data_IF_992796407967
#
_entry.id   IF_992796407967
#
_cell.length_a   1.000
_cell.length_b   1.000
_cell.length_c   1.000
_cell.angle_alpha   90.00
_cell.angle_beta   90.00
_cell.angle_gamma   90.00
#
_symmetry.space_group_name_H-M   'P 1'
#
loop_
_entity.id
_entity.type
_entity.pdbx_description
1 polymer ?
#
# COMPACT_ATOMS: atom_id res chain seq x y z
N UNK A 1 -12.72 -24.93 5.22
CA UNK A 1 -12.10 -23.44 4.77
C UNK A 1 -13.09 -22.62 5.33
N UNK A 2 -12.75 -21.85 6.21
CA UNK A 2 -13.31 -20.61 6.11
C UNK A 2 -13.66 -19.57 5.40
N UNK A 3 -15.20 -19.05 5.24
CA UNK A 3 -16.44 -19.00 3.84
C UNK A 3 -15.88 -17.36 4.37
N UNK A 4 -14.63 -17.31 3.77
CA UNK A 4 -13.90 -15.57 3.63
C UNK A 4 -14.66 -14.86 2.88
N UNK A 5 -15.18 -14.01 3.05
CA UNK A 5 -15.80 -12.63 1.96
C UNK A 5 -14.82 -11.83 1.18
N UNK A 6 -15.47 -11.75 0.33
CA UNK A 6 -14.93 -10.87 -0.65
C UNK A 6 -14.41 -9.27 -0.47
N UNK A 7 -13.81 -8.97 -0.35
CA UNK A 7 -12.99 -7.57 0.57
C UNK A 7 -14.29 -6.59 0.02
N UNK A 8 -14.15 -6.44 -1.07
CA UNK A 8 -15.08 -5.43 -1.67
C UNK A 8 -16.83 -5.79 -1.18
N UNK A 9 -17.56 -6.62 -0.47
CA UNK A 9 -18.29 -7.27 -0.06
C UNK A 9 -18.81 -7.24 1.91
N UNK A 10 -17.46 -7.23 2.18
CA UNK A 10 -16.73 -7.13 3.46
C UNK A 10 -17.78 -6.35 4.11
N UNK A 11 -18.36 -6.19 5.31
CA UNK A 11 -18.77 -5.39 6.67
C UNK A 11 -17.62 -5.33 7.49
N UNK A 12 -18.02 -4.53 8.64
CA UNK A 12 -16.87 -4.05 9.77
C UNK A 12 -17.37 -5.46 10.87
N UNK A 13 -18.15 -6.03 11.12
CA UNK A 13 -17.84 -7.48 11.51
C UNK A 13 -17.77 -9.04 11.07
N UNK A 14 -17.19 -8.03 9.56
CA UNK A 14 -16.53 -9.42 8.58
C UNK A 14 -15.01 -9.08 9.06
N UNK A 15 -14.96 -7.48 9.20
CA UNK A 15 -13.27 -7.61 9.01
C UNK A 15 -12.65 -7.89 11.10
N UNK A 16 -13.60 -7.60 11.38
CA UNK A 16 -12.94 -7.87 13.33
C UNK A 16 -13.05 -9.50 13.26
N UNK A 17 -13.25 -10.22 12.38
CA UNK A 17 -12.89 -12.01 12.48
C UNK A 17 -12.00 -11.77 11.42
N UNK A 18 -11.36 -11.11 10.68
CA UNK A 18 -10.42 -11.65 9.83
C UNK A 18 -9.39 -11.75 10.37
N UNK A 19 -8.34 -12.71 10.11
CA UNK A 19 -6.70 -13.19 10.30
C UNK A 19 -6.14 -12.00 8.93
N UNK A 20 -4.62 -11.97 9.50
CA UNK A 20 -3.55 -11.57 7.75
C UNK A 20 -4.33 -12.12 7.36
N UNK A 21 -4.12 -13.59 7.02
CA UNK A 21 -4.10 -14.26 5.85
C UNK A 21 -5.63 -14.40 5.39
N UNK A 22 -6.66 -14.41 6.38
CA UNK A 22 -8.19 -14.23 6.06
C UNK A 22 -8.19 -13.12 5.24
N UNK A 23 -7.55 -11.99 5.33
CA UNK A 23 -7.48 -10.65 4.97
C UNK A 23 -7.26 -10.75 3.45
N UNK A 24 -5.74 -10.95 3.14
CA UNK A 24 -5.25 -11.80 2.02
C UNK A 24 -6.34 -12.84 0.94
N UNK A 25 -6.49 -13.42 1.79
CA UNK A 25 -7.72 -14.56 0.58
C UNK A 25 -9.23 -13.21 0.17
N UNK A 26 -9.03 -12.66 0.85
CA UNK A 26 -10.31 -11.73 0.94
C UNK A 26 -10.70 -10.90 -0.19
N UNK A 27 -9.00 -10.59 -0.19
CA UNK A 27 -8.35 -9.29 -1.43
C UNK A 27 -8.45 -10.48 -3.01
N UNK A 28 -7.57 -11.72 -2.46
CA UNK A 28 -8.05 -12.62 -3.63
C UNK A 28 -9.39 -12.94 -4.65
N UNK A 29 -10.05 -13.18 -3.30
CA UNK A 29 -11.32 -13.24 -4.15
C UNK A 29 -11.99 -11.96 -4.36
N UNK A 30 -11.75 -10.69 -4.39
CA UNK A 30 -12.72 -9.85 -4.99
C UNK A 30 -11.71 -9.79 -6.32
N UNK A 31 -10.78 -10.45 -7.56
CA UNK A 31 -10.81 -10.62 -8.34
C UNK A 31 -10.07 -9.26 -9.33
N UNK A 32 -9.06 -8.59 -8.52
CA UNK A 32 -8.58 -7.29 -9.09
C UNK A 32 -9.50 -5.78 -8.73
N UNK A 33 -10.18 -6.08 -7.75
CA UNK A 33 -11.37 -4.57 -7.70
C UNK A 33 -11.16 -4.07 -6.34
N UNK A 34 -9.91 -4.21 -5.54
CA UNK A 34 -9.68 -3.70 -4.40
C UNK A 34 -8.64 -2.35 -4.93
N UNK A 35 -9.18 -1.09 -4.39
CA UNK A 35 -9.00 -0.12 -4.27
C UNK A 35 -7.95 0.46 -3.00
N UNK A 36 -6.89 0.59 -3.05
CA UNK A 36 -6.17 1.21 -1.61
C UNK A 36 -5.54 2.76 -1.79
N UNK A 37 -6.36 3.83 -0.95
CA UNK A 37 -5.57 5.04 -0.92
C UNK A 37 -4.29 5.03 0.35
N UNK A 38 -3.86 6.26 -0.65
CA UNK A 38 -2.43 6.46 0.64
C UNK A 38 -2.69 7.73 1.56
N UNK A 39 -2.06 7.55 3.32
CA UNK A 39 -2.47 9.05 3.35
C UNK A 39 -1.13 8.94 4.22
N UNK A 40 -0.61 10.19 3.49
CA UNK A 40 1.29 10.67 4.49
C UNK A 40 0.69 11.60 5.40
N UNK A 41 1.29 10.72 6.48
CA UNK A 41 0.69 11.23 8.09
C UNK A 41 1.87 12.44 8.93
N UNK A 42 2.92 13.03 8.02
CA UNK A 42 3.38 14.31 7.99
C UNK A 42 2.45 15.63 8.06
N UNK A 43 1.40 15.43 7.11
CA UNK A 43 1.06 16.54 6.73
C UNK A 43 -0.46 16.57 7.35
N UNK A 44 -0.53 17.91 8.19
CA UNK A 44 -1.44 17.88 9.34
C UNK A 44 -2.78 18.52 8.95
N UNK A 45 -2.86 19.25 7.67
CA UNK A 45 -3.85 20.05 7.55
C UNK A 45 -4.49 19.12 6.09
N UNK A 46 -5.56 18.38 7.18
CA UNK A 46 -6.38 17.16 5.88
C UNK A 46 -7.10 18.03 4.76
N UNK A 47 -7.74 17.29 4.11
CA UNK A 47 -8.69 18.00 2.75
C UNK A 47 -9.91 18.64 3.78
N UNK A 48 -10.26 17.86 4.62
CA UNK A 48 -11.55 18.53 5.32
C UNK A 48 -11.21 18.69 6.98
N UNK A 49 -11.86 20.52 7.61
CA UNK A 49 -11.39 20.32 8.49
C UNK A 49 -11.87 19.61 9.61
N UNK A 50 -11.30 18.65 10.90
CA UNK A 50 -12.03 17.64 11.47
C UNK A 50 -12.04 16.23 11.11
N UNK A 51 -11.82 16.15 9.82
CA UNK A 51 -11.59 14.91 9.25
C UNK A 51 -10.12 14.43 8.71
N UNK A 52 -10.28 13.09 9.31
CA UNK A 52 -8.62 12.48 8.64
C UNK A 52 -8.67 12.18 6.96
N UNK A 53 -7.77 12.08 6.15
CA UNK A 53 -7.78 11.94 5.38
C UNK A 53 -8.24 10.30 4.90
N UNK A 54 -7.91 9.72 5.98
CA UNK A 54 -8.02 8.15 5.71
C UNK A 54 -10.10 8.08 5.85
N UNK A 55 -10.46 8.84 6.56
CA UNK A 55 -11.77 8.86 6.65
C UNK A 55 -12.31 9.39 5.11
N UNK A 56 -12.08 11.07 5.20
CA UNK A 56 -12.24 11.21 3.06
C UNK A 56 -11.89 10.14 2.30
N UNK A 57 -10.98 9.22 2.23
CA UNK A 57 -10.72 8.30 1.33
C UNK A 57 -11.88 7.18 1.33
N UNK A 58 -12.06 6.85 2.48
CA UNK A 58 -12.74 5.53 2.50
C UNK A 58 -14.69 5.59 2.13
N UNK A 59 -15.00 7.31 2.62
CA UNK A 59 -15.90 7.79 2.52
C UNK A 59 -16.23 8.15 0.79
N UNK A 60 -15.22 8.11 0.13
CA UNK A 60 -14.93 8.36 -1.27
C UNK A 60 -14.61 7.08 -2.39
N UNK A 61 -14.71 5.61 -1.45
CA UNK A 61 -14.94 4.81 -2.53
C UNK A 61 -13.24 3.63 -2.31
N UNK A 62 -12.56 3.77 -1.31
CA UNK A 62 -11.33 3.33 -1.36
C UNK A 62 -12.11 1.95 0.23
N UNK A 63 -11.36 1.01 -0.61
CA UNK A 63 -11.10 -0.62 0.35
C UNK A 63 -10.27 -0.66 1.42
N UNK A 64 -9.36 -0.17 1.41
CA UNK A 64 -8.22 0.26 2.55
C UNK A 64 -7.42 1.33 2.12
N UNK A 65 -7.00 1.74 3.12
CA UNK A 65 -5.97 2.54 2.96
C UNK A 65 -4.36 2.03 3.94
N UNK A 66 -3.48 2.55 3.36
CA UNK A 66 -1.86 2.75 3.71
C UNK A 66 -1.29 4.17 4.27
N UNK A 67 -1.26 3.81 5.48
CA UNK A 67 -0.50 4.94 6.39
C UNK A 67 1.02 5.29 6.18
N UNK A 68 1.55 6.22 5.78
CA UNK A 68 2.86 6.11 5.45
C UNK A 68 3.42 7.76 5.95
N UNK A 69 4.76 7.45 6.62
CA UNK A 69 5.44 8.11 6.95
C UNK A 69 4.77 8.27 8.77
N UNK A 70 4.51 7.19 9.01
CA UNK A 70 3.80 7.00 10.06
C UNK A 70 4.88 6.86 11.59
N UNK A 71 5.03 7.81 12.25
CA UNK A 71 6.19 8.12 13.47
C UNK A 71 5.48 7.26 14.64
N UNK A 72 6.38 5.35 15.04
CA UNK A 72 5.62 4.37 15.88
C UNK A 72 6.30 4.85 17.18
N UNK A 73 7.17 6.23 17.31
CA UNK A 73 7.64 6.11 18.83
C UNK A 73 7.34 7.69 19.22
N UNK A 74 6.70 8.86 18.75
CA UNK A 74 6.24 9.46 18.83
C UNK A 74 4.77 10.16 18.10
N UNK A 75 4.06 9.96 18.62
CA UNK A 75 2.20 10.09 18.08
C UNK A 75 1.81 11.64 17.32
N UNK A 76 2.97 12.68 18.14
CA UNK A 76 3.08 13.94 18.02
C UNK A 76 3.33 14.07 16.25
N UNK A 77 4.31 13.28 16.10
CA UNK A 77 4.89 13.35 14.91
C UNK A 77 4.15 13.05 13.82
N UNK A 78 2.40 12.75 13.88
CA UNK A 78 1.77 12.31 13.02
C UNK A 78 0.37 13.38 13.01
N UNK A 79 0.61 14.05 12.59
CA UNK A 79 -0.46 15.72 12.31
C UNK A 79 -1.35 14.97 11.56
N UNK A 80 -1.30 14.25 10.86
CA UNK A 80 -2.09 13.70 9.82
C UNK A 80 -3.23 12.63 10.86
N UNK A 81 -3.51 12.17 11.48
CA UNK A 81 -4.28 11.72 12.26
C UNK A 81 -5.05 12.85 13.23
N UNK A 82 -4.40 13.83 13.14
CA UNK A 82 -5.80 14.78 13.93
C UNK A 82 -5.97 15.11 15.18
N UNK A 83 -4.63 14.27 15.85
CA UNK A 83 -5.12 13.92 17.31
C UNK A 83 -5.50 12.67 17.71
N UNK A 84 -6.06 11.96 16.80
CA UNK A 84 -6.61 10.44 16.92
C UNK A 84 -5.26 9.59 17.03
N UNK A 85 -5.61 8.75 18.35
CA UNK A 85 -4.39 7.34 18.28
C UNK A 85 -5.18 6.33 17.09
N UNK A 86 -4.15 5.65 16.57
CA UNK A 86 -4.52 4.70 14.90
C UNK A 86 -5.75 3.75 15.87
N UNK A 87 -5.77 3.26 17.32
CA UNK A 87 -7.05 2.35 17.19
C UNK A 87 -8.49 3.41 17.54
N UNK A 88 -8.23 4.56 17.47
CA UNK A 88 -9.71 5.36 17.40
C UNK A 88 -9.76 5.66 15.79
N UNK A 89 -8.80 5.81 14.91
CA UNK A 89 -9.13 6.42 13.58
C UNK A 89 -9.22 4.92 12.97
N UNK A 90 -9.32 3.60 13.37
CA UNK A 90 -9.53 2.30 13.09
C UNK A 90 -10.69 1.96 13.51
N UNK A 91 -11.38 2.75 14.47
CA UNK A 91 -12.65 2.16 15.10
C UNK A 91 -13.34 3.38 14.95
N UNK A 92 -13.23 4.56 14.03
CA UNK A 92 -13.99 5.21 13.22
C UNK A 92 -14.09 4.50 11.66
N UNK A 93 -13.57 4.02 11.13
CA UNK A 93 -13.34 4.00 9.85
C UNK A 93 -13.63 2.79 9.27
N UNK A 94 -13.56 1.34 10.14
CA UNK A 94 -14.61 0.08 10.42
C UNK A 94 -13.74 -0.73 9.11
N UNK A 95 -12.66 -0.36 8.48
CA UNK A 95 -11.96 -1.33 7.17
C UNK A 95 -10.41 -1.75 7.27
N UNK A 96 -9.64 -2.20 6.84
CA UNK A 96 -8.27 -2.32 6.95
C UNK A 96 -7.64 -1.20 6.81
N UNK A 97 -6.67 -0.66 7.58
CA UNK A 97 -5.75 0.47 7.55
C UNK A 97 -4.30 -0.56 7.62
N UNK A 98 -3.37 -0.16 6.81
CA UNK A 98 -2.20 -0.57 6.91
C UNK A 98 -0.96 0.43 7.00
N UNK A 99 0.20 -0.10 7.60
CA UNK A 99 1.40 0.98 8.08
C UNK A 99 2.56 0.86 6.84
N UNK A 100 3.17 1.49 6.65
CA UNK A 100 4.23 1.57 5.53
C UNK A 100 5.23 1.64 6.47
N UNK A 101 6.56 0.72 6.24
CA UNK A 101 7.81 1.01 7.11
C UNK A 101 9.08 1.13 6.16
N UNK A 102 9.68 1.94 6.11
CA UNK A 102 10.97 1.78 5.64
C UNK A 102 11.78 0.92 5.90
N UNK A 103 12.52 0.12 5.09
CA UNK A 103 13.23 -0.86 5.16
C UNK A 103 14.96 0.21 5.63
N UNK A 104 15.57 -0.69 6.80
CA UNK A 104 16.85 0.05 7.06
C UNK A 104 17.82 -0.26 6.48
N UNK A 105 19.06 0.27 5.84
CA UNK A 105 20.35 -0.16 5.31
C UNK A 105 20.72 -1.28 6.05
N UNK A 106 21.18 -2.27 5.21
CA UNK A 106 21.95 -3.16 5.48
C UNK A 106 23.56 -2.95 6.09
N UNK A 107 23.97 -3.38 7.42
CA UNK A 107 25.37 -3.63 7.92
C UNK A 107 25.31 -1.57 7.62
N UNK A 108 24.39 -0.97 8.26
CA UNK A 108 24.64 0.54 8.40
C UNK A 108 23.67 0.53 9.27
N UNK A 109 23.90 1.07 10.82
CA UNK A 109 22.72 2.36 11.57
C UNK A 109 22.57 3.40 10.73
N UNK A 110 21.60 3.50 10.48
CA UNK A 110 20.98 4.34 9.62
C UNK A 110 21.60 5.96 9.78
N UNK A 111 22.69 5.94 9.55
CA UNK A 111 23.20 7.51 9.29
C UNK A 111 23.01 8.34 8.12
N UNK A 112 22.06 8.05 7.48
CA UNK A 112 22.30 8.32 5.97
C UNK A 112 21.74 10.06 6.35
N UNK A 113 21.68 10.45 5.19
CA UNK A 113 20.46 11.81 5.42
C UNK A 113 19.36 11.39 5.55
N UNK A 114 18.98 12.10 6.67
CA UNK A 114 17.27 11.94 6.82
C UNK A 114 16.36 13.03 6.22
N UNK A 115 15.85 11.97 4.62
CA UNK A 115 14.61 12.98 4.58
C UNK A 115 13.73 13.77 5.54
N UNK A 116 13.67 14.85 5.33
CA UNK A 116 12.84 15.60 6.39
C UNK A 116 11.92 14.87 7.39
N UNK A 117 10.87 13.87 6.28
CA UNK A 117 9.88 13.13 6.63
C UNK A 117 9.94 11.51 7.09
N UNK A 118 11.39 11.46 7.40
CA UNK A 118 12.26 10.23 7.75
C UNK A 118 12.39 10.14 8.86
N UNK A 119 12.33 9.46 9.96
CA UNK A 119 12.10 9.15 11.37
C UNK A 119 12.60 7.80 11.89
N UNK A 120 13.43 7.55 12.86
CA UNK A 120 13.45 6.45 13.31
C UNK A 120 12.55 5.19 13.51
N UNK A 121 11.34 6.07 13.93
CA UNK A 121 9.69 5.60 14.32
C UNK A 121 9.31 5.24 13.29
N UNK A 122 9.90 5.64 11.47
CA UNK A 122 9.33 5.00 10.36
C UNK A 122 10.29 3.73 10.14
N UNK A 123 10.57 3.33 10.37
CA UNK A 123 11.75 2.18 10.16
C UNK A 123 11.05 1.01 10.27
N UNK A 124 11.14 -0.27 9.65
CA UNK A 124 11.08 -1.87 9.85
C UNK A 124 11.98 -2.30 10.79
N UNK A 125 11.94 -2.37 12.42
CA UNK A 125 12.72 -2.84 13.32
C UNK A 125 11.46 -4.12 14.13
N UNK A 126 12.28 -5.22 14.57
CA UNK A 126 11.06 -6.15 15.11
C UNK A 126 10.46 -4.83 16.21
N UNK A 127 10.49 -4.61 16.64
CA UNK A 127 9.89 -3.33 17.91
C UNK A 127 8.94 -2.59 17.34
N UNK A 128 9.43 -1.73 15.77
CA UNK A 128 7.73 -1.05 15.49
C UNK A 128 6.92 -1.84 14.51
N UNK A 129 7.53 -3.44 14.21
CA UNK A 129 6.59 -4.56 13.57
C UNK A 129 5.73 -4.93 15.15
N UNK A 130 6.46 -5.29 16.02
CA UNK A 130 5.73 -5.18 17.66
C UNK A 130 4.81 -4.31 17.89
N UNK A 131 4.81 -3.17 17.81
CA UNK A 131 3.96 -1.84 17.98
C UNK A 131 2.56 -2.44 16.55
N UNK A 132 3.10 -2.16 15.66
CA UNK A 132 1.66 -2.77 14.49
C UNK A 132 1.44 -3.92 14.99
N UNK A 133 1.70 -4.84 15.46
CA UNK A 133 1.05 -5.95 15.53
C UNK A 133 -0.41 -5.67 16.86
N UNK A 134 0.36 -5.16 18.07
CA UNK A 134 -0.44 -4.57 19.16
C UNK A 134 -1.41 -3.33 18.97
N UNK A 135 -1.08 -2.75 18.22
CA UNK A 135 -2.03 -1.70 17.87
C UNK A 135 -3.45 -2.30 16.80
N UNK A 136 -2.79 -3.41 16.24
CA UNK A 136 -4.13 -4.32 14.89
C UNK A 136 -3.71 -3.55 13.77
N UNK A 137 -2.80 -3.07 13.44
CA UNK A 137 -2.37 -3.40 12.08
C UNK A 137 -2.71 -4.26 11.04
N UNK A 138 -3.30 -3.91 10.24
CA UNK A 138 -4.10 -4.69 9.37
C UNK A 138 -2.87 -5.74 8.10
N UNK A 139 -2.28 -4.70 7.81
CA UNK A 139 -1.13 -5.59 6.47
C UNK A 139 0.26 -4.24 7.11
N UNK A 140 1.49 -4.47 6.86
CA UNK A 140 2.53 -4.25 6.70
C UNK A 140 2.90 -3.76 5.10
N UNK A 141 3.55 -2.56 4.84
CA UNK A 141 4.25 -2.44 3.53
C UNK A 141 5.57 -2.00 3.67
N UNK A 142 6.29 -2.73 3.05
CA UNK A 142 7.90 -2.36 3.09
C UNK A 142 8.73 -2.21 2.06
N UNK A 143 9.61 -0.83 2.07
CA UNK A 143 9.50 -0.48 0.85
C UNK A 143 11.00 1.03 1.48
N UNK A 144 11.19 1.54 0.65
CA UNK A 144 12.32 2.87 0.10
C UNK A 144 11.56 4.20 -0.35
N UNK A 145 10.98 5.06 1.09
CA UNK A 145 10.50 6.39 0.55
C UNK A 145 11.65 7.34 -0.75
N UNK A 146 10.93 7.78 -1.31
CA UNK A 146 12.44 8.51 -2.23
C UNK A 146 13.19 9.12 -1.74
N UNK A 147 14.55 9.73 -1.84
CA UNK A 147 15.67 9.38 -1.39
C UNK A 147 16.22 9.15 -0.25
N UNK A 148 15.58 7.88 0.54
CA UNK A 148 16.09 6.97 1.57
C UNK A 148 17.36 6.39 0.97
N UNK A 149 17.42 5.69 -0.30
CA UNK A 149 18.34 5.30 -0.94
C UNK A 149 18.57 3.79 -0.25
N UNK A 150 17.15 3.58 0.20
CA UNK A 150 16.89 1.84 -0.03
C UNK A 150 17.24 0.89 -1.11
N UNK A 151 17.71 0.03 -0.75
CA UNK A 151 18.40 -0.99 -1.85
C UNK A 151 17.37 -1.79 -2.32
N UNK A 152 17.01 -2.87 -3.29
CA UNK A 152 16.26 -4.05 -3.31
C UNK A 152 16.98 -5.25 -2.19
N UNK A 153 18.19 -5.19 -1.75
CA UNK A 153 18.75 -6.09 -1.34
C UNK A 153 18.25 -5.70 0.30
N UNK A 154 18.58 -4.26 0.55
CA UNK A 154 17.46 -3.66 2.06
C UNK A 154 16.84 -4.41 1.87
N UNK A 155 15.74 -4.56 1.29
CA UNK A 155 14.04 -4.76 1.11
C UNK A 155 14.10 -6.22 0.82
N UNK A 156 14.84 -6.96 0.04
CA UNK A 156 14.63 -8.40 0.43
C UNK A 156 15.26 -8.81 1.68
N UNK A 157 16.39 -8.67 2.25
CA UNK A 157 16.64 -8.73 3.43
C UNK A 157 15.66 -8.36 4.94
N UNK A 158 15.13 -7.30 4.60
CA UNK A 158 14.02 -6.79 5.60
C UNK A 158 12.90 -7.75 5.61
N UNK A 159 12.11 -7.96 4.50
CA UNK A 159 10.90 -8.89 4.00
C UNK A 159 11.39 -10.57 4.83
N UNK A 160 12.60 -10.96 4.93
CA UNK A 160 13.24 -11.94 4.96
C UNK A 160 12.96 -12.18 6.52
N UNK A 161 13.88 -10.99 7.49
CA UNK A 161 13.87 -11.10 8.56
C UNK A 161 12.52 -10.91 9.28
N UNK A 162 11.89 -9.98 8.76
CA UNK A 162 10.24 -10.09 9.32
C UNK A 162 9.02 -11.17 9.35
N UNK A 163 9.63 -11.97 8.11
CA UNK A 163 8.92 -12.98 8.31
C UNK A 163 9.19 -14.25 8.52
N UNK A 164 10.23 -14.19 8.81
CA UNK A 164 10.44 -15.35 9.45
C UNK A 164 10.75 -15.50 11.06
N UNK A 165 10.01 -13.90 11.78
CA UNK A 165 10.02 -14.00 12.69
C UNK A 165 8.19 -14.07 13.46
N UNK A 166 7.53 -13.57 12.65
CA UNK A 166 6.21 -13.34 12.64
C UNK A 166 5.55 -14.43 11.60
N UNK A 167 5.68 -14.22 10.72
CA UNK A 167 5.02 -15.89 9.71
C UNK A 167 3.68 -15.40 9.30
N UNK A 168 2.50 -15.84 9.75
CA UNK A 168 1.11 -15.71 8.97
C UNK A 168 0.72 -14.92 10.11
N UNK A 169 1.14 -14.41 11.22
CA UNK A 169 0.89 -13.09 11.93
C UNK A 169 0.45 -12.22 11.38
N UNK A 170 1.24 -12.07 10.64
CA UNK A 170 1.49 -10.23 9.90
C UNK A 170 0.89 -10.65 8.06
N UNK A 171 0.07 -9.83 7.08
CA UNK A 171 0.29 -9.64 5.73
C UNK A 171 1.07 -8.61 5.93
N UNK A 172 2.34 -8.68 5.31
CA UNK A 172 3.39 -8.48 4.56
C UNK A 172 3.41 -8.23 2.94
N UNK A 173 3.81 -6.90 2.36
CA UNK A 173 3.63 -6.36 1.50
C UNK A 173 5.22 -6.04 1.17
N UNK A 174 5.67 -6.44 0.34
CA UNK A 174 6.98 -5.32 -0.11
C UNK A 174 7.26 -5.60 -1.81
N UNK A 175 7.89 -4.55 -2.06
CA UNK A 175 8.36 -3.95 -3.75
C UNK A 175 9.89 -3.01 -4.10
N UNK A 176 9.85 -2.36 -5.10
CA UNK A 176 10.46 -1.71 -5.27
C UNK A 176 9.45 -0.51 -6.61
N UNK A 177 8.73 0.08 -5.98
CA UNK A 177 7.57 0.65 -7.10
C UNK A 177 7.82 2.54 -7.21
N UNK A 178 8.67 2.88 -5.67
CA UNK A 178 9.34 4.36 -5.35
C UNK A 178 10.30 4.65 -5.81
N UNK A 179 11.09 5.74 -5.34
CA UNK A 179 12.59 5.82 -5.28
C UNK A 179 13.69 5.55 -6.29
N UNK A 180 13.11 5.70 -7.75
CA UNK A 180 14.17 5.09 -9.09
C UNK A 180 15.21 6.04 -9.02
N UNK A 181 15.57 6.53 -8.72
CA UNK A 181 16.70 7.66 -8.22
C UNK A 181 18.41 6.96 -8.72
N UNK A 182 18.68 6.09 -7.83
CA UNK A 182 19.62 4.96 -7.35
C UNK A 182 19.59 3.97 -7.79
N UNK A 183 18.28 2.95 -8.00
CA UNK A 183 17.80 2.10 -8.10
C UNK A 183 16.86 2.08 -8.89
N UNK A 184 16.55 1.46 -10.73
CA UNK A 184 15.16 1.82 -10.83
C UNK A 184 14.15 0.52 -10.25
N UNK A 185 12.80 1.07 -10.74
CA UNK A 185 11.59 0.56 -10.04
C UNK A 185 11.90 -0.97 -10.76
N UNK A 186 10.96 -1.41 -10.31
CA UNK A 186 10.48 -2.51 -10.90
C UNK A 186 9.76 -2.68 -11.89
N UNK A 187 10.41 -3.47 -13.57
CA UNK A 187 9.40 -2.62 -14.47
C UNK A 187 10.12 -1.81 -15.28
N UNK A 188 11.05 -1.07 -14.96
CA UNK A 188 11.43 0.17 -15.65
C UNK A 188 12.71 -0.66 -16.92
N UNK A 189 12.42 -0.09 -17.85
CA UNK A 189 13.12 -0.69 -18.97
C UNK A 189 14.36 -0.35 -19.02
N UNK A 190 15.27 0.68 -18.19
CA UNK A 190 16.43 0.66 -17.89
C UNK A 190 16.61 0.37 -16.57
N UNK A 191 16.03 -1.11 -16.21
CA UNK A 191 16.64 -1.26 -14.90
C UNK A 191 17.60 -2.69 -15.24
N UNK A 192 18.85 -2.35 -14.44
CA UNK A 192 20.30 -3.28 -15.04
C UNK A 192 20.10 -4.66 -14.17
N UNK A 193 18.67 -5.06 -14.04
CA UNK A 193 18.71 -6.33 -12.87
C UNK A 193 17.59 -6.85 -13.44
N UNK A 194 17.56 -8.46 -13.47
CA UNK A 194 16.46 -9.03 -13.87
C UNK A 194 15.23 -8.93 -13.15
N UNK A 195 14.13 -8.22 -13.29
CA UNK A 195 12.73 -8.26 -12.26
C UNK A 195 12.31 -9.13 -11.77
N UNK A 196 12.26 -10.57 -12.47
CA UNK A 196 11.51 -11.87 -12.58
C UNK A 196 12.62 -12.43 -11.12
N UNK A 197 13.64 -12.06 -11.10
CA UNK A 197 14.99 -12.59 -10.23
C UNK A 197 14.50 -11.84 -8.60
N UNK A 198 14.23 -10.69 -8.70
CA UNK A 198 13.94 -10.25 -8.00
C UNK A 198 12.47 -10.19 -7.17
N UNK A 199 11.49 -10.18 -7.96
CA UNK A 199 10.37 -10.61 -7.58
C UNK A 199 10.27 -12.08 -6.52
N UNK A 200 11.09 -13.12 -7.09
CA UNK A 200 11.08 -14.69 -7.09
C UNK A 200 11.67 -13.95 -5.40
N UNK A 201 13.47 -13.20 -5.45
CA UNK A 201 13.71 -13.20 -3.96
C UNK A 201 12.84 -12.83 -2.89
N UNK A 202 11.83 -11.67 -3.46
CA UNK A 202 10.85 -11.45 -2.29
C UNK A 202 9.76 -12.28 -1.75
N UNK A 203 8.99 -13.29 -2.61
CA UNK A 203 8.06 -14.35 -2.33
C UNK A 203 9.07 -15.12 -1.67
N UNK A 204 10.25 -15.78 -2.23
CA UNK A 204 10.96 -16.20 -0.80
C UNK A 204 11.12 -16.13 0.01
N UNK A 205 11.48 -15.23 0.34
CA UNK A 205 11.57 -14.37 1.70
C UNK A 205 10.68 -14.06 2.32
N UNK A 206 9.24 -14.27 1.67
CA UNK A 206 7.69 -14.11 2.30
C UNK A 206 7.12 -13.19 2.25
N UNK A 207 7.05 -12.65 1.21
CA UNK A 207 6.38 -11.37 0.74
C UNK A 207 4.87 -11.80 0.50
N UNK A 208 3.37 -11.58 1.00
CA UNK A 208 2.54 -11.89 0.35
C UNK A 208 1.80 -11.62 -0.43
N UNK A 209 2.33 -10.26 -0.73
CA UNK A 209 2.15 -9.00 -1.87
C UNK A 209 3.37 -8.65 -2.38
N UNK A 210 3.46 -8.56 -3.47
CA UNK A 210 4.62 -7.97 -4.47
C UNK A 210 4.13 -5.90 -4.57
N UNK A 211 4.74 -5.20 -4.55
CA UNK A 211 4.27 -3.98 -4.84
C UNK A 211 5.05 -3.61 -5.94
N UNK A 212 4.89 -2.83 -7.11
CA UNK A 212 4.80 -2.70 -8.33
C UNK A 212 4.31 -1.18 -8.78
N UNK A 213 5.21 -0.22 -9.33
CA UNK A 213 4.70 0.92 -9.90
C UNK A 213 3.24 0.51 -10.79
N UNK A 214 2.36 1.49 -11.66
CA UNK A 214 1.16 1.07 -12.37
C UNK A 214 1.98 1.86 -13.32
N UNK A 215 0.94 1.14 -14.99
CA UNK A 215 1.62 1.84 -15.85
C UNK A 215 1.29 3.33 -16.39
N UNK A 216 1.85 3.93 -16.76
CA UNK A 216 1.76 5.34 -16.70
C UNK A 216 2.28 6.34 -16.03
N UNK A 217 2.44 5.51 -14.64
CA UNK A 217 3.11 6.22 -13.42
C UNK A 217 4.71 6.91 -13.96
N UNK A 218 5.12 6.05 -14.58
CA UNK A 218 6.90 6.61 -14.46
C UNK A 218 6.61 6.37 -16.52
N UNK A 219 7.81 7.12 -16.69
CA UNK A 219 8.51 7.39 -17.99
C UNK A 219 8.73 6.14 -18.40
N UNK A 220 8.24 5.89 -19.67
CA UNK A 220 8.69 4.34 -19.95
C UNK A 220 7.78 3.14 -19.64
N UNK A 221 7.24 2.66 -18.65
CA UNK A 221 6.48 1.54 -17.99
C UNK A 221 5.47 1.16 -18.60
N UNK A 222 5.00 0.20 -19.46
CA UNK A 222 4.40 -0.34 -19.68
C UNK A 222 2.84 -1.12 -19.10
N UNK A 223 1.86 -1.55 -19.39
CA UNK A 223 0.54 -2.31 -19.41
C UNK A 223 1.28 -3.45 -19.40
N UNK A 224 2.21 -3.63 -20.81
CA UNK A 224 2.55 -5.30 -20.91
C UNK A 224 4.06 -5.59 -19.94
N UNK A 225 4.24 -4.67 -19.62
CA UNK A 225 5.72 -4.57 -18.49
C UNK A 225 5.09 -5.24 -17.43
N UNK A 226 3.97 -4.77 -16.86
CA UNK A 226 3.78 -4.75 -15.75
C UNK A 226 2.78 -6.07 -15.74
N UNK A 227 2.02 -6.49 -16.66
CA UNK A 227 1.46 -7.56 -17.13
C UNK A 227 2.22 -8.35 -16.97
N UNK A 228 3.53 -8.95 -17.36
CA UNK A 228 4.05 -9.46 -17.34
C UNK A 228 4.89 -10.00 -15.85
N UNK A 229 5.41 -9.02 -15.37
CA UNK A 229 5.20 -9.13 -13.80
C UNK A 229 4.27 -9.38 -13.06
N UNK A 230 2.97 -9.54 -12.96
CA UNK A 230 2.00 -9.95 -12.27
C UNK A 230 1.83 -11.56 -13.25
N UNK A 231 1.60 -11.54 -14.04
CA UNK A 231 1.92 -13.16 -14.47
C UNK A 231 2.89 -14.11 -13.72
N UNK A 232 3.97 -13.60 -13.61
CA UNK A 232 5.20 -14.09 -13.09
C UNK A 232 5.08 -14.16 -11.45
N UNK A 233 4.22 -13.52 -10.42
CA UNK A 233 4.01 -13.25 -9.22
C UNK A 233 3.40 -14.44 -9.51
N UNK A 234 1.94 -14.12 -10.36
CA UNK A 234 0.78 -15.25 -9.85
C UNK A 234 1.23 -17.20 -10.02
N UNK A 235 2.35 -17.28 -11.17
CA UNK A 235 2.39 -18.23 -11.49
C UNK A 235 3.62 -18.85 -10.64
N UNK A 236 4.61 -18.29 -9.99
CA UNK A 236 5.83 -18.88 -9.45
C UNK A 236 5.29 -18.72 -8.51
N UNK A 237 4.12 -18.20 -7.09
CA UNK A 237 3.53 -19.04 -6.35
C UNK A 237 1.98 -18.93 -5.66
N UNK A 238 1.73 -19.36 -6.20
CA UNK A 238 0.24 -19.40 -6.23
C UNK A 238 -0.63 -18.68 -4.77
N UNK A 239 -1.27 -17.76 -5.28
CA UNK A 239 -2.04 -16.56 -3.53
C UNK A 239 -0.76 -15.84 -3.42
N UNK A 240 0.03 -15.56 -4.00
CA UNK A 240 0.65 -14.17 -3.72
C UNK A 240 0.11 -13.37 -4.46
N UNK A 241 -0.28 -12.13 -3.62
CA UNK A 241 -0.92 -10.85 -4.42
C UNK A 241 0.34 -9.94 -5.25
N UNK A 242 -0.43 -9.44 -5.92
CA UNK A 242 0.43 -7.97 -6.67
C UNK A 242 -0.70 -6.60 -6.70
N UNK A 243 0.48 -5.76 -6.11
CA UNK A 243 -0.27 -4.38 -6.11
C UNK A 243 0.14 -3.43 -7.53
N UNK A 244 -0.37 -2.51 -7.63
CA UNK A 244 -0.14 -1.70 -8.47
C UNK A 244 -0.34 -0.38 -8.14
N UNK A 245 0.91 0.58 -7.63
CA UNK A 245 0.57 1.46 -7.44
C UNK A 245 0.50 3.08 -8.27
N UNK A 246 -0.21 4.12 -8.31
CA UNK A 246 -0.38 5.02 -9.02
C UNK A 246 0.36 6.27 -8.05
N UNK A 247 1.57 6.19 -8.67
CA UNK A 247 2.18 7.41 -7.65
C UNK A 247 2.81 8.25 -8.48
N UNK A 248 3.90 9.00 -7.99
CA UNK A 248 4.52 10.42 -8.87
C UNK A 248 3.60 11.43 -8.99
N UNK A 249 3.64 12.33 -9.94
CA UNK A 249 2.93 13.50 -10.54
C UNK A 249 1.35 13.48 -11.08
N UNK A 250 1.23 11.82 -11.56
CA UNK A 250 -0.03 11.76 -12.41
C UNK A 250 -1.12 10.99 -11.49
N UNK A 251 -0.50 10.93 -10.02
CA UNK A 251 -2.00 10.37 -8.92
C UNK A 251 -2.76 11.78 -8.49
N UNK A 252 -2.49 13.00 -8.57
CA UNK A 252 -3.19 14.48 -8.69
C UNK A 252 -3.34 15.02 -9.98
N UNK A 253 -3.71 13.92 -10.80
CA UNK A 253 -4.09 14.68 -12.36
C UNK A 253 -5.37 15.14 -12.86
N UNK A 254 -6.25 15.15 -13.24
CA UNK A 254 -7.69 15.04 -13.53
C UNK A 254 -8.20 14.01 -13.66
N UNK A 255 -9.88 13.81 -13.55
CA UNK A 255 -10.27 12.34 -13.48
C UNK A 255 -10.44 11.54 -14.61
N UNK A 256 -10.23 12.03 -15.71
CA UNK A 256 -9.81 11.74 -17.01
C UNK A 256 -8.52 10.84 -17.26
N UNK A 257 -7.44 11.51 -16.73
CA UNK A 257 -5.99 10.89 -16.67
C UNK A 257 -5.92 9.75 -16.19
N UNK A 258 -6.51 9.91 -14.59
CA UNK A 258 -6.73 8.41 -13.32
C UNK A 258 -8.33 7.28 -14.19
N UNK A 259 -8.80 8.34 -14.74
CA UNK A 259 -9.73 6.78 -15.62
C UNK A 259 -8.53 6.51 -16.71
N UNK A 260 -7.87 7.01 -17.45
CA UNK A 260 -7.46 5.79 -18.05
C UNK A 260 -5.76 5.32 -17.37
N UNK A 261 -5.57 5.53 -16.66
CA UNK A 261 -4.61 5.03 -16.12
C UNK A 261 -4.91 4.00 -15.48
N UNK A 262 -6.64 3.98 -14.20
CA UNK A 262 -7.21 3.09 -14.09
C UNK A 262 -7.34 1.65 -14.75
N UNK A 263 -7.75 2.05 -16.36
CA UNK A 263 -7.85 1.03 -17.10
C UNK A 263 -6.46 0.11 -17.01
N UNK A 264 -5.13 1.15 -17.79
CA UNK A 264 -3.83 0.45 -17.86
C UNK A 264 -3.77 -0.86 -16.60
N UNK A 265 -4.45 -0.13 -15.11
CA UNK A 265 -4.17 -1.28 -14.11
C UNK A 265 -4.75 -2.28 -13.94
N UNK A 266 -5.80 -1.86 -14.64
CA UNK A 266 -6.81 -3.04 -14.58
C UNK A 266 -6.38 -4.07 -15.61
N UNK A 267 -5.44 -3.65 -16.97
CA UNK A 267 -5.25 -4.87 -17.66
C UNK A 267 -4.15 -5.20 -17.83
N UNK A 268 -3.46 -5.22 -16.18
CA UNK A 268 -2.12 -5.67 -15.55
C UNK A 268 -2.64 -6.85 -14.91
N UNK A 269 -3.96 -7.02 -14.65
CA UNK A 269 -4.33 -8.55 -13.37
C UNK A 269 -3.87 -8.13 -12.31
N UNK A 270 -3.05 -7.13 -11.63
CA UNK A 270 -3.20 -6.76 -10.23
C UNK A 270 -4.28 -6.96 -9.65
N UNK A 271 -4.25 -7.30 -8.21
CA UNK A 271 -5.21 -7.56 -7.49
C UNK A 271 -5.64 -6.35 -5.93
N UNK A 272 -4.65 -5.74 -6.08
CA UNK A 272 -4.76 -4.41 -5.33
C UNK A 272 -4.17 -3.23 -6.37
N UNK A 273 -5.25 -1.83 -6.39
CA UNK A 273 -4.56 -0.82 -7.01
C UNK A 273 -4.48 0.25 -6.05
N UNK A 274 -2.97 1.30 -5.68
CA UNK A 274 -3.37 2.05 -4.54
C UNK A 274 -2.83 3.05 -5.36
N UNK A 275 -3.82 4.12 -4.89
CA UNK A 275 -2.98 5.83 -5.18
C UNK A 275 -2.64 6.53 -4.00
N UNK A 276 -1.64 7.16 -4.63
CA UNK A 276 -0.81 8.08 -3.88
C UNK A 276 -1.42 9.62 -3.17
N UNK A 277 -0.20 10.27 -2.94
CA UNK A 277 -0.93 11.39 -1.76
C UNK A 277 -1.02 12.25 -2.73
N UNK A 278 -0.76 12.51 -3.82
CA UNK A 278 -1.26 13.20 -5.07
C UNK A 278 -0.50 14.96 -4.61
N UNK A 279 0.32 15.04 -3.84
CA UNK A 279 1.04 16.48 -3.23
C UNK A 279 -0.30 16.96 -2.36
N UNK A 280 -1.35 16.53 -2.40
CA UNK A 280 -2.13 17.38 -2.01
C UNK A 280 -2.77 16.80 -0.12
N UNK A 281 -1.96 18.01 0.50
CA UNK A 281 -2.11 18.18 2.26
C UNK A 281 -2.16 16.44 2.45
N UNK A 282 -1.49 16.06 1.87
CA UNK A 282 -1.39 14.17 2.61
C UNK A 282 -1.95 13.37 1.69
N UNK A 283 -2.76 13.58 1.06
CA UNK A 283 -3.40 12.53 -0.06
C UNK A 283 -3.92 13.08 -1.66
N UNK A 284 -4.43 12.01 -2.23
CA UNK A 284 -4.95 12.58 -4.03
C UNK A 284 -6.51 13.07 -3.23
N UNK A 285 -7.01 13.99 -4.14
CA UNK A 285 -7.71 14.24 -4.27
C UNK A 285 -9.00 13.58 -4.30
N UNK A 286 -10.31 13.47 -3.52
CA UNK A 286 -11.08 12.81 -3.11
C UNK A 286 -11.74 11.82 -4.77
N UNK A 287 -12.05 12.89 -5.70
CA UNK A 287 -12.70 12.53 -6.69
C UNK A 287 -11.94 11.91 -7.39
N UNK A 288 -10.28 11.28 -6.98
CA UNK A 288 -9.68 10.58 -7.74
C UNK A 288 -9.70 9.49 -7.58
N UNK A 289 -10.12 8.98 -6.02
CA UNK A 289 -10.19 7.75 -5.41
C UNK A 289 -11.50 7.34 -6.17
N UNK A 290 -12.60 8.04 -6.00
CA UNK A 290 -14.21 7.78 -6.46
C UNK A 290 -13.54 7.03 -7.95
N UNK A 291 -13.08 7.99 -8.65
CA UNK A 291 -12.28 7.44 -10.36
C UNK A 291 -11.92 6.07 -10.53
N UNK A 292 -10.83 6.25 -9.55
CA UNK A 292 -10.14 4.89 -9.69
C UNK A 292 -11.03 3.58 -8.98
N UNK A 293 -11.47 3.96 -8.04
CA UNK A 293 -12.89 3.17 -7.44
C UNK A 293 -13.88 2.61 -8.40
N UNK A 294 -14.84 3.57 -9.12
CA UNK A 294 -16.20 3.34 -10.49
C UNK A 294 -15.26 2.47 -11.56
N UNK A 295 -14.18 3.11 -11.91
CA UNK A 295 -13.47 1.96 -13.07
C UNK A 295 -12.68 0.49 -12.95
N UNK A 296 -12.70 0.44 -11.63
CA UNK A 296 -11.94 -0.63 -11.36
C UNK A 296 -13.07 -1.83 -10.81
N UNK A 297 -14.07 -1.11 -10.44
CA UNK A 297 -14.67 -1.98 -9.22
C UNK A 297 -16.51 -1.78 -10.30
N UNK A 298 -16.81 -1.07 -10.80
CA UNK A 298 -17.98 -0.55 -11.38
C UNK A 298 -19.00 0.78 -9.97
N UNK A 299 -20.19 1.37 -10.46
CA UNK A 299 -20.51 2.37 -9.58
C UNK A 299 -21.14 1.51 -8.50
N UNK A 300 -21.92 0.13 -8.15
CA UNK A 300 -22.85 -0.32 -7.56
C UNK A 300 -21.84 -0.72 -6.19
N UNK A 301 -20.61 -1.30 -6.42
CA UNK A 301 -19.46 -1.69 -5.75
C UNK A 301 -18.86 -0.22 -4.75
N UNK A 302 -18.48 0.74 -5.53
CA UNK A 302 -18.22 1.81 -5.19
C UNK A 302 -19.27 2.47 -4.38
N UNK A 303 -20.40 2.65 -4.79
CA UNK A 303 -21.37 3.13 -4.10
C UNK A 303 -21.89 1.97 -2.30
N UNK A 304 -21.56 1.23 -2.65
CA UNK A 304 -21.77 0.10 -1.67
C UNK A 304 -20.49 0.04 -0.63
N UNK A 305 -19.34 0.77 -1.24
CA UNK A 305 -18.47 1.25 -0.37
C UNK A 305 -18.81 2.53 0.39
N UNK A 306 -19.18 2.96 -0.56
CA UNK A 306 -19.16 5.36 0.05
C UNK A 306 -20.69 4.80 0.95
N UNK A 307 -21.16 4.26 0.94
CA UNK A 307 -22.96 3.63 2.03
C UNK A 307 -22.60 3.13 3.33
N UNK A 308 -21.39 2.46 3.24
CA UNK A 308 -20.88 1.27 4.30
C UNK A 308 -20.34 1.46 5.38
N UNK A 309 -19.61 2.83 5.35
CA UNK A 309 -18.54 3.45 6.62
C UNK A 309 -19.22 3.42 7.78
N UNK A 310 -20.49 3.35 8.20
CA UNK A 310 -20.88 2.86 9.42
C UNK A 310 -21.58 1.49 9.64
N UNK A 311 -21.44 0.33 8.57
CA UNK A 311 -21.97 -0.49 8.66
C UNK A 311 -21.26 -1.93 9.22
#
# INVERSE_FOLDING_TARGET
>A
MSDVVRLINASKSDFEKMTAMDLKESIFKSEGRVVCGQHLLFAGNGLVRGVTNTEVMFSWGADMVLLNTMDLDNISNNPGLQGLTFQELKKRCNRPIGVYLGCPKQGTEDKGKKAFYRREGMLCTEEHVDKCVEMGVDFIVLGGNPGSGTSIEDVVACTKKIKDKYGDKIFLWAGKWEDGIYEKVLGDPLAEYDCKDVIKRLIDAGADCIDLPCPGSRPGITVEDIRSLVQFIHTYKKGTLAMCFLDCSVESADVDTVRSIALMMKETGADIHAIGDGGFGGCTAPENIHQLSVTLKGKSYTYFRMASVNK
#
